data_IF_013734022259
#
_entry.id   IF_013734022259
#
_cell.length_a   1.000
_cell.length_b   1.000
_cell.length_c   1.000
_cell.angle_alpha   90.00
_cell.angle_beta   90.00
_cell.angle_gamma   90.00
#
_symmetry.space_group_name_H-M   'P 1'
#
loop_
_entity.id
_entity.type
_entity.pdbx_description
1 polymer ?
#
# COMPACT_ATOMS: atom_id res chain seq x y z
N UNK A 1 -4.88 -2.71 1.39
CA UNK A 1 -3.36 -4.17 0.67
C UNK A 1 -2.42 -4.33 1.61
N UNK A 2 -1.33 -3.26 1.33
CA UNK A 2 -0.27 -3.40 2.43
C UNK A 2 -0.58 -3.87 3.75
N UNK A 3 -0.98 -3.14 4.88
CA UNK A 3 -1.25 -3.34 6.06
C UNK A 3 -1.87 -5.18 6.38
N UNK A 4 -2.69 -5.45 5.70
CA UNK A 4 -2.80 -6.53 5.90
C UNK A 4 -1.93 -7.81 5.23
N UNK A 5 -1.30 -7.71 4.22
CA UNK A 5 -0.04 -8.67 4.06
C UNK A 5 0.97 -8.66 4.88
N UNK A 6 1.45 -7.36 5.10
CA UNK A 6 2.49 -7.17 6.36
C UNK A 6 2.23 -7.85 7.07
N UNK A 7 0.61 -7.99 8.35
CA UNK A 7 0.02 -8.39 9.07
C UNK A 7 -0.05 -9.68 8.93
N UNK A 8 0.13 -10.35 7.67
CA UNK A 8 -0.57 -12.00 7.62
C UNK A 8 1.14 -12.43 7.53
N UNK A 9 2.21 -11.51 7.15
CA UNK A 9 3.59 -12.18 7.04
C UNK A 9 4.00 -12.07 8.74
N UNK A 10 3.70 -10.96 9.73
CA UNK A 10 3.85 -11.32 10.88
C UNK A 10 3.39 -12.63 11.69
N UNK A 11 2.15 -12.71 11.31
CA UNK A 11 0.87 -13.84 11.87
C UNK A 11 2.01 -15.01 11.17
N UNK A 12 1.93 -15.42 10.21
CA UNK A 12 2.10 -16.75 9.50
C UNK A 12 3.20 -17.20 9.50
N UNK A 13 4.28 -15.99 9.03
CA UNK A 13 5.68 -16.55 9.37
C UNK A 13 6.85 -16.00 10.45
N UNK A 14 6.19 -15.37 10.92
CA UNK A 14 6.96 -14.68 12.56
C UNK A 14 7.88 -13.38 12.13
N UNK A 15 7.54 -13.42 10.43
CA UNK A 15 8.59 -11.87 10.16
C UNK A 15 8.09 -10.85 10.26
N UNK A 16 8.76 -10.14 11.22
CA UNK A 16 7.99 -8.46 11.07
C UNK A 16 8.91 -7.81 9.92
N UNK A 17 7.92 -7.38 8.93
CA UNK A 17 8.64 -6.15 7.73
C UNK A 17 8.51 -4.55 8.25
N UNK A 18 8.98 -3.87 8.83
CA UNK A 18 9.20 -2.83 9.33
C UNK A 18 8.92 -2.28 8.20
N UNK A 19 8.48 -0.42 8.46
CA UNK A 19 8.18 0.00 7.81
C UNK A 19 9.18 0.77 6.81
N UNK A 20 10.42 1.00 7.32
CA UNK A 20 11.32 1.55 6.49
C UNK A 20 12.01 -0.22 5.45
N UNK A 21 11.89 -1.43 5.26
CA UNK A 21 11.76 -2.45 5.00
C UNK A 21 11.00 -2.63 3.68
N UNK A 22 9.44 -1.99 3.94
CA UNK A 22 8.61 -2.31 3.23
C UNK A 22 8.56 -0.62 2.34
N UNK A 23 9.75 0.35 3.09
CA UNK A 23 8.96 1.71 1.92
C UNK A 23 10.47 1.20 1.01
N UNK A 24 11.35 0.43 1.02
CA UNK A 24 12.51 0.24 0.72
C UNK A 24 11.89 -1.04 -0.80
N UNK A 25 11.07 -1.33 -0.65
CA UNK A 25 10.15 -2.39 -1.90
C UNK A 25 9.71 -1.09 -2.66
N UNK A 26 8.79 -0.98 -2.09
CA UNK A 26 7.98 0.71 -2.57
C UNK A 26 8.21 1.67 -3.44
N UNK A 27 9.29 2.34 -2.41
CA UNK A 27 10.10 3.65 -3.17
C UNK A 27 11.11 3.19 -4.61
N UNK A 28 11.60 2.35 -5.19
CA UNK A 28 11.99 1.69 -6.60
C UNK A 28 10.78 2.14 -7.55
N UNK A 29 9.67 1.17 -7.08
CA UNK A 29 8.74 0.65 -7.60
C UNK A 29 7.35 2.23 -8.25
N UNK A 30 7.25 3.39 -7.13
CA UNK A 30 7.00 4.48 -7.74
C UNK A 30 8.03 5.59 -8.18
N UNK A 31 9.28 5.50 -7.67
CA UNK A 31 10.18 6.45 -8.82
C UNK A 31 10.50 6.32 -10.12
N UNK A 32 9.86 4.64 -10.75
CA UNK A 32 9.90 4.53 -12.13
C UNK A 32 8.59 4.56 -12.21
N UNK A 33 7.30 4.13 -11.86
CA UNK A 33 6.21 4.16 -12.45
C UNK A 33 5.51 5.41 -12.33
N UNK A 34 5.65 6.09 -11.48
CA UNK A 34 5.21 7.54 -11.68
C UNK A 34 5.30 8.52 -12.83
N UNK A 35 6.66 8.38 -13.37
CA UNK A 35 7.15 9.14 -14.20
C UNK A 35 6.35 8.29 -15.33
N UNK A 36 6.61 6.65 -15.59
CA UNK A 36 6.01 6.02 -16.65
C UNK A 36 4.31 6.63 -17.13
N UNK A 37 3.35 6.59 -15.92
CA UNK A 37 2.42 6.80 -15.32
C UNK A 37 2.04 8.71 -16.46
N UNK A 38 2.83 9.61 -16.08
CA UNK A 38 2.72 10.83 -16.26
C UNK A 38 2.93 10.27 -17.80
N UNK A 39 4.64 10.01 -18.46
CA UNK A 39 4.80 9.99 -19.99
C UNK A 39 3.78 9.36 -21.03
N UNK A 40 3.22 8.48 -20.28
CA UNK A 40 2.43 7.58 -21.11
C UNK A 40 0.96 8.09 -21.60
N UNK A 41 0.34 8.82 -19.86
CA UNK A 41 -0.92 9.71 -20.13
C UNK A 41 -0.66 11.15 -20.98
N UNK A 42 0.23 11.81 -20.51
CA UNK A 42 0.37 12.94 -21.06
C UNK A 42 0.97 12.78 -22.03
N UNK A 43 1.88 12.11 -22.81
CA UNK A 43 2.72 12.08 -23.66
C UNK A 43 2.38 10.70 -25.00
N UNK A 44 1.70 10.19 -24.97
CA UNK A 44 1.40 8.66 -25.61
C UNK A 44 -0.25 8.64 -25.45
N UNK A 45 -1.28 8.18 -24.88
CA UNK A 45 -2.21 8.57 -24.78
C UNK A 45 -3.26 9.57 -25.08
N UNK A 46 -3.11 10.36 -24.47
CA UNK A 46 -4.05 11.80 -24.16
C UNK A 46 -3.38 12.79 -25.17
N UNK A 47 -1.63 12.72 -25.41
CA UNK A 47 -1.01 14.02 -25.99
C UNK A 47 -1.29 15.35 -25.87
N UNK A 48 -1.80 15.26 -25.03
CA UNK A 48 -1.76 16.94 -23.68
C UNK A 48 -0.82 17.66 -24.73
N UNK A 49 -1.38 18.52 -25.34
CA UNK A 49 -1.26 19.92 -25.63
C UNK A 49 -1.20 21.32 -25.20
N UNK A 50 0.43 21.44 -25.16
CA UNK A 50 0.60 22.81 -24.19
C UNK A 50 0.16 23.82 -24.69
N UNK A 51 -0.72 23.88 -24.50
CA UNK A 51 -2.18 25.39 -24.91
C UNK A 51 -2.67 26.18 -23.58
N UNK A 52 -2.10 27.45 -23.53
CA UNK A 52 -2.10 28.22 -22.34
C UNK A 52 -3.26 28.15 -21.96
N UNK A 53 -3.66 27.95 -21.20
CA UNK A 53 -5.27 28.01 -20.15
C UNK A 53 -5.61 29.46 -19.99
N UNK A 54 -6.73 30.18 -20.67
CA UNK A 54 -6.79 31.47 -20.44
C UNK A 54 -7.64 31.67 -19.07
N UNK A 55 -6.69 32.56 -18.89
CA UNK A 55 -7.01 33.09 -16.96
C UNK A 55 -6.62 32.12 -16.14
N UNK A 56 -5.70 30.85 -16.30
CA UNK A 56 -4.90 30.24 -15.40
C UNK A 56 -4.12 31.56 -14.22
N UNK A 57 -3.45 32.18 -14.98
CA UNK A 57 -2.51 32.98 -13.92
C UNK A 57 -3.55 33.29 -12.88
N UNK A 58 -4.67 33.85 -13.09
CA UNK A 58 -5.85 35.15 -12.46
C UNK A 58 -6.12 34.28 -11.38
N UNK A 59 -6.71 32.94 -11.60
CA UNK A 59 -6.86 32.13 -10.83
C UNK A 59 -5.83 31.68 -10.18
N UNK A 60 -4.97 31.14 -10.39
CA UNK A 60 -3.64 30.66 -9.23
C UNK A 60 -3.20 31.77 -8.76
N UNK A 61 -3.35 33.36 -8.94
CA UNK A 61 -3.00 34.18 -8.08
C UNK A 61 -4.20 34.29 -6.66
N UNK A 62 -5.15 33.89 -7.27
CA UNK A 62 -6.48 34.16 -6.61
C UNK A 62 -6.75 33.04 -5.30
N UNK A 63 -6.01 31.85 -5.64
CA UNK A 63 -6.09 30.62 -4.92
C UNK A 63 -4.46 30.71 -4.00
N UNK A 64 -3.41 31.20 -4.52
CA UNK A 64 -2.73 31.65 -3.62
C UNK A 64 -3.31 32.77 -2.83
N UNK A 65 -3.51 34.04 -3.00
CA UNK A 65 -4.12 35.05 -1.85
C UNK A 65 -5.02 34.71 -1.51
N UNK A 66 -5.75 33.76 -1.19
CA UNK A 66 -7.12 32.70 -0.43
C UNK A 66 -6.71 32.33 0.63
N UNK A 67 -5.13 31.43 0.33
CA UNK A 67 -4.61 30.44 1.69
C UNK A 67 -4.23 31.12 2.78
N UNK A 68 -3.83 31.94 2.78
CA UNK A 68 -3.05 32.29 3.85
C UNK A 68 -1.96 31.47 4.48
N UNK A 69 -1.48 32.66 5.32
CA UNK A 69 -0.21 31.45 6.35
C UNK A 69 -1.03 30.05 7.06
N UNK A 70 -0.26 29.05 7.02
CA UNK A 70 -0.89 27.80 8.06
C UNK A 70 -0.89 28.19 9.23
N UNK A 71 -2.46 27.70 9.57
CA UNK A 71 -2.59 27.64 10.98
C UNK A 71 -1.98 27.16 11.90
N UNK A 72 -2.51 27.53 12.71
CA UNK A 72 -1.66 26.98 14.25
C UNK A 72 -1.74 25.50 14.49
N UNK A 73 -3.01 24.86 14.09
CA UNK A 73 -3.28 23.10 14.13
C UNK A 73 -3.14 22.70 12.83
N UNK A 74 -2.60 23.47 11.43
CA UNK A 74 -1.64 22.99 10.76
C UNK A 74 -0.40 22.29 10.42
N UNK A 75 0.20 23.76 11.47
CA UNK A 75 1.22 23.22 11.74
C UNK A 75 2.07 22.39 13.19
N UNK A 76 1.21 21.93 13.96
CA UNK A 76 1.09 21.43 14.69
C UNK A 76 1.18 19.69 14.21
N UNK A 77 -0.14 19.48 13.47
CA UNK A 77 -0.17 18.28 12.81
C UNK A 77 1.24 17.70 12.00
N UNK A 78 1.37 19.18 10.92
CA UNK A 78 2.60 18.66 10.28
C UNK A 78 3.73 17.96 11.36
N UNK A 79 4.19 19.39 12.51
CA UNK A 79 4.65 18.45 12.76
C UNK A 79 5.30 17.06 14.02
N UNK A 80 4.01 16.65 14.24
CA UNK A 80 3.48 15.24 14.59
C UNK A 80 3.74 14.15 13.16
N UNK A 81 3.24 14.84 12.01
CA UNK A 81 3.38 14.00 10.97
C UNK A 81 5.03 13.43 10.61
N UNK A 82 5.41 14.64 10.50
CA UNK A 82 7.01 14.14 10.07
C UNK A 82 7.86 13.43 11.82
N UNK A 83 7.89 14.07 12.47
CA UNK A 83 8.02 13.25 13.88
C UNK A 83 7.95 11.73 13.96
N UNK A 84 6.43 11.51 13.24
CA UNK A 84 6.19 9.87 13.20
C UNK A 84 7.14 9.13 12.07
N UNK A 85 6.82 10.15 10.50
CA UNK A 85 7.47 9.34 9.22
C UNK A 85 9.06 9.11 10.37
N UNK A 86 10.02 10.12 10.32
CA UNK A 86 11.28 10.04 10.88
C UNK A 86 11.25 8.67 11.93
N UNK A 87 10.61 8.65 13.02
CA UNK A 87 10.47 7.48 14.10
C UNK A 87 10.31 6.22 13.22
N UNK A 88 9.75 6.03 12.45
CA UNK A 88 9.11 5.27 11.61
C UNK A 88 10.85 4.71 10.37
N UNK A 89 11.23 5.86 9.67
CA UNK A 89 12.22 5.71 9.13
C UNK A 89 13.62 5.02 9.80
N UNK A 90 13.55 5.90 10.86
CA UNK A 90 15.08 5.86 12.02
C UNK A 90 14.79 4.40 12.99
N UNK A 91 13.44 4.17 13.06
CA UNK A 91 13.18 2.77 14.17
C UNK A 91 14.43 1.92 14.22
N UNK A 92 14.84 1.07 13.05
CA UNK A 92 15.59 0.57 12.84
C UNK A 92 17.07 0.68 13.50
N UNK A 93 17.46 2.13 13.54
CA UNK A 93 17.97 2.78 13.96
C UNK A 93 18.50 3.24 15.50
N UNK A 94 17.61 3.37 16.16
CA UNK A 94 16.73 3.77 17.23
C UNK A 94 16.62 2.68 18.55
N UNK A 95 16.36 1.38 18.11
CA UNK A 95 16.41 0.02 18.99
C UNK A 95 17.65 -0.33 18.97
N UNK A 96 18.87 0.59 18.02
CA UNK A 96 20.14 -0.25 18.80
C UNK A 96 20.97 0.79 19.26
N UNK A 97 20.28 1.71 19.52
CA UNK A 97 20.91 2.66 20.45
C UNK A 97 21.30 2.17 21.90
N UNK A 98 22.38 1.72 22.12
CA UNK A 98 22.56 1.08 23.92
C UNK A 98 23.67 2.48 24.35
N UNK A 99 22.72 2.70 25.78
CA UNK A 99 23.27 3.59 26.82
C UNK A 99 24.02 2.79 28.32
N UNK A 100 24.87 3.39 28.15
CA UNK A 100 25.27 1.98 29.27
C UNK A 100 25.23 0.56 29.60
N UNK A 101 24.82 0.07 28.15
CA UNK A 101 24.49 -1.53 28.67
C UNK A 101 23.13 -1.52 28.12
N UNK A 102 21.78 -0.29 28.94
CA UNK A 102 20.82 -0.31 28.54
C UNK A 102 20.37 0.08 27.51
N UNK A 103 19.34 -0.84 26.15
CA UNK A 103 18.70 -0.21 25.09
C UNK A 103 17.20 0.06 25.85
N UNK A 104 16.77 1.42 25.61
CA UNK A 104 15.81 2.22 26.57
C UNK A 104 15.05 1.68 25.20
N UNK A 105 15.27 2.11 23.79
CA UNK A 105 13.84 1.80 22.44
C UNK A 105 13.76 0.26 22.50
N UNK A 106 14.53 -0.60 23.12
CA UNK A 106 15.00 -2.12 22.79
C UNK A 106 13.45 -2.73 22.18
N UNK A 107 12.01 -2.06 23.16
CA UNK A 107 10.69 -2.41 22.22
C UNK A 107 10.13 -1.56 21.59
N UNK A 108 10.43 -0.71 21.22
CA UNK A 108 9.87 -0.03 20.15
C UNK A 108 9.28 -0.78 18.75
N UNK A 109 8.12 -0.62 18.59
CA UNK A 109 7.48 -0.71 17.20
C UNK A 109 6.84 -0.04 16.53
N UNK A 110 6.65 -0.21 15.31
CA UNK A 110 5.77 0.32 14.22
C UNK A 110 5.00 0.47 15.03
N UNK A 111 3.69 -0.06 15.42
CA UNK A 111 2.36 -0.01 15.97
C UNK A 111 2.40 0.99 17.33
N UNK A 112 3.41 0.82 17.70
CA UNK A 112 3.66 1.43 19.16
C UNK A 112 4.35 2.68 18.38
N UNK A 113 5.01 3.53 17.61
CA UNK A 113 4.83 4.77 16.92
C UNK A 113 3.52 5.13 16.45
N UNK A 114 2.51 4.68 15.78
CA UNK A 114 1.49 5.24 15.78
C UNK A 114 0.77 5.05 16.75
N UNK A 115 0.33 4.34 17.31
CA UNK A 115 -0.50 4.72 18.74
C UNK A 115 -0.32 5.98 19.51
N UNK A 116 1.12 6.14 19.51
CA UNK A 116 1.83 7.15 20.51
C UNK A 116 2.01 8.67 19.44
N UNK A 117 1.61 8.81 18.36
CA UNK A 117 1.51 9.42 17.32
C UNK A 117 0.39 9.82 17.49
N UNK A 118 -1.27 8.93 17.27
CA UNK A 118 -2.50 9.25 17.71
C UNK A 118 -2.70 9.90 18.82
N UNK A 119 -2.00 9.09 20.18
CA UNK A 119 -2.60 9.92 21.53
C UNK A 119 -1.75 11.58 21.44
N UNK A 120 -0.83 11.54 20.86
CA UNK A 120 -0.05 12.91 20.62
C UNK A 120 -1.35 14.05 19.99
N UNK A 121 -1.96 13.38 18.97
CA UNK A 121 -2.60 14.64 17.91
C UNK A 121 -3.96 14.48 19.77
N UNK A 122 -4.27 13.41 20.11
CA UNK A 122 -5.56 13.80 21.21
C UNK A 122 -4.89 15.17 22.54
N UNK A 123 -3.84 14.99 22.61
CA UNK A 123 -3.33 15.54 23.89
C UNK A 123 -2.52 16.81 23.64
N UNK A 124 -2.45 16.93 22.16
CA UNK A 124 -1.92 18.87 21.85
C UNK A 124 -2.28 19.61 21.60
N UNK A 125 -2.77 20.78 22.46
CA UNK A 125 -3.67 21.78 22.28
C UNK A 125 -3.66 22.74 21.10
N UNK A 126 -4.50 23.26 19.87
CA UNK A 126 -4.92 24.54 19.13
C UNK A 126 -5.06 25.40 20.04
N UNK A 127 -5.95 25.21 21.02
CA UNK A 127 -6.70 26.33 21.94
C UNK A 127 -7.03 25.99 22.62
N UNK A 128 -6.18 26.14 23.84
CA UNK A 128 -6.39 25.66 25.21
C UNK A 128 -7.50 26.14 25.82
N UNK A 129 -7.40 27.72 25.73
CA UNK A 129 -8.58 28.08 26.33
C UNK A 129 -10.54 27.79 25.77
N UNK A 130 -10.14 27.02 24.14
CA UNK A 130 -11.78 26.94 24.22
C UNK A 130 -11.71 25.16 24.11
N UNK A 131 -10.74 24.33 24.78
CA UNK A 131 -10.12 23.26 24.48
C UNK A 131 -10.45 22.80 23.39
N UNK A 132 -9.94 23.25 22.45
CA UNK A 132 -9.49 22.55 21.17
C UNK A 132 -8.22 21.89 20.96
N UNK A 133 -8.11 20.56 20.34
CA UNK A 133 -6.83 19.45 20.64
C UNK A 133 -6.79 18.89 18.68
N UNK A 134 -5.38 18.69 18.48
CA UNK A 134 -5.05 18.32 17.15
C UNK A 134 -6.29 17.18 16.63
N UNK A 135 -6.62 16.81 17.20
CA UNK A 135 -7.98 15.07 16.99
C UNK A 135 -8.93 15.42 18.13
N UNK A 136 -10.24 15.25 17.68
CA UNK A 136 -11.15 15.07 18.50
C UNK A 136 -12.01 13.43 18.00
N UNK A 137 -12.74 12.92 19.10
CA UNK A 137 -13.64 11.51 19.17
C UNK A 137 -14.36 11.50 17.78
N UNK A 138 -14.85 12.42 17.44
CA UNK A 138 -15.82 13.37 16.13
C UNK A 138 -15.51 12.88 15.14
N UNK A 139 -13.98 13.09 14.91
CA UNK A 139 -12.92 12.26 13.92
C UNK A 139 -12.42 11.12 13.82
N UNK A 140 -12.39 10.62 14.71
CA UNK A 140 -11.77 9.21 15.08
C UNK A 140 -13.05 7.81 14.66
N UNK A 141 -14.15 8.42 15.05
CA UNK A 141 -15.13 7.40 15.03
C UNK A 141 -15.40 7.17 13.23
N UNK A 142 -14.76 8.06 12.73
CA UNK A 142 -14.81 8.65 11.15
C UNK A 142 -13.92 7.62 9.88
N UNK A 143 -13.33 6.99 11.35
CA UNK A 143 -11.80 6.15 10.63
C UNK A 143 -12.70 4.46 10.36
N UNK A 144 -12.06 4.14 8.76
CA UNK A 144 -12.89 2.82 8.29
C UNK A 144 -12.55 1.91 9.29
N UNK A 145 -13.21 1.76 10.73
CA UNK A 145 -13.01 0.67 11.48
C UNK A 145 -13.19 -0.73 10.63
N UNK A 146 -14.18 -0.91 9.83
CA UNK A 146 -14.20 -2.27 8.96
C UNK A 146 -12.98 -3.01 8.38
N UNK A 147 -12.35 -1.90 8.08
CA UNK A 147 -10.91 -2.11 7.59
C UNK A 147 -10.14 -3.37 8.42
N UNK A 148 -10.46 -3.47 9.86
CA UNK A 148 -9.86 -3.99 11.18
C UNK A 148 -10.07 -4.90 10.95
N UNK A 149 -11.59 -5.05 11.20
CA UNK A 149 -12.32 -6.76 11.14
C UNK A 149 -12.17 -7.43 9.97
N UNK A 150 -11.88 -6.59 8.73
CA UNK A 150 -11.66 -7.49 7.60
C UNK A 150 -9.94 -7.90 7.69
N UNK A 151 -8.98 -7.21 8.18
CA UNK A 151 -8.01 -8.00 8.59
C UNK A 151 -7.98 -9.46 9.41
N UNK A 152 -8.72 -9.14 10.81
CA UNK A 152 -8.96 -9.83 11.36
C UNK A 152 -9.51 -10.99 10.99
N UNK A 153 -11.05 -10.97 9.84
CA UNK A 153 -11.05 -12.30 8.62
C UNK A 153 -10.36 -12.62 8.39
N UNK A 154 -9.30 -12.15 7.30
CA UNK A 154 -8.73 -12.30 6.25
C UNK A 154 -7.64 -13.40 7.43
N UNK A 155 -6.94 -12.96 8.30
CA UNK A 155 -5.96 -13.98 9.24
C UNK A 155 -6.61 -15.20 9.93
N UNK A 156 -7.98 -15.31 9.90
CA UNK A 156 -8.72 -15.79 10.51
C UNK A 156 -8.89 -17.12 9.68
N UNK A 157 -9.02 -16.85 8.41
CA UNK A 157 -9.64 -17.33 6.94
C UNK A 157 -8.25 -18.31 6.64
N UNK A 158 -7.46 -17.32 7.11
CA UNK A 158 -6.00 -18.37 6.48
C UNK A 158 -5.24 -19.30 7.65
N UNK A 159 -5.38 -19.05 9.10
CA UNK A 159 -5.21 -19.86 9.90
C UNK A 159 -6.58 -21.40 9.51
N UNK A 160 -7.44 -21.17 9.55
CA UNK A 160 -8.80 -22.14 9.00
C UNK A 160 -7.86 -22.92 7.65
N UNK A 161 -8.13 -22.58 6.37
CA UNK A 161 -6.99 -22.90 5.34
C UNK A 161 -5.59 -23.84 5.78
N UNK A 162 -4.63 -23.59 6.98
CA UNK A 162 -3.86 -24.17 7.29
C UNK A 162 -4.40 -25.13 8.09
N UNK A 163 -5.22 -25.20 9.22
CA UNK A 163 -5.89 -25.91 9.81
C UNK A 163 -6.35 -27.06 9.24
N UNK A 164 -6.80 -26.91 8.49
CA UNK A 164 -7.61 -28.17 7.35
C UNK A 164 -7.30 -29.21 6.59
N UNK A 165 -5.41 -28.63 6.50
CA UNK A 165 -5.05 -29.60 5.42
C UNK A 165 -5.33 -29.35 4.23
N UNK A 166 -6.14 -27.81 3.95
CA UNK A 166 -6.39 -27.38 2.76
C UNK A 166 -5.27 -26.80 1.38
N UNK A 167 -4.47 -26.10 2.31
CA UNK A 167 -2.66 -25.49 1.66
C UNK A 167 -2.03 -27.23 1.26
N UNK A 168 -2.23 -28.21 1.89
CA UNK A 168 -1.55 -29.66 1.40
C UNK A 168 -2.20 -29.78 0.13
N UNK A 169 -3.82 -30.13 0.18
CA UNK A 169 -4.62 -30.43 -0.81
C UNK A 169 -4.48 -29.26 -2.08
N UNK A 170 -4.43 -28.22 -1.91
CA UNK A 170 -4.51 -27.16 -2.84
C UNK A 170 -2.77 -27.18 -3.83
N UNK A 171 -2.05 -27.55 -3.31
CA UNK A 171 -0.62 -27.66 -3.71
C UNK A 171 -0.47 -29.50 -4.65
N UNK A 172 -1.46 -30.24 -3.87
CA UNK A 172 -1.46 -31.52 -5.24
C UNK A 172 -2.50 -30.88 -6.40
N UNK A 173 -2.98 -30.10 -6.16
CA UNK A 173 -3.93 -29.61 -7.07
C UNK A 173 -3.15 -28.91 -8.29
N UNK A 174 -2.11 -27.88 -7.59
CA UNK A 174 -1.43 -27.49 -8.37
C UNK A 174 -0.20 -27.02 -8.94
N UNK A 175 0.05 -28.69 -8.62
CA UNK A 175 1.68 -29.61 -8.83
C UNK A 175 1.80 -28.69 -10.68
N UNK A 176 0.63 -29.11 -11.64
CA UNK A 176 1.29 -28.74 -12.51
C UNK A 176 1.61 -27.43 -12.63
N UNK A 177 1.76 -26.63 -12.14
CA UNK A 177 2.41 -25.31 -12.04
C UNK A 177 3.70 -25.05 -11.35
N UNK A 178 4.32 -26.38 -10.92
CA UNK A 178 5.68 -26.30 -10.78
C UNK A 178 6.39 -26.38 -11.78
N UNK A 179 5.98 -26.84 -13.05
CA UNK A 179 6.94 -27.12 -14.03
C UNK A 179 7.04 -25.85 -14.94
N UNK A 180 6.09 -24.35 -14.46
CA UNK A 180 6.20 -22.90 -14.97
C UNK A 180 7.98 -22.39 -14.57
N UNK A 181 8.38 -21.90 -15.20
CA UNK A 181 9.48 -20.87 -15.09
C UNK A 181 8.96 -19.81 -13.82
N UNK A 182 9.31 -19.77 -12.88
CA UNK A 182 9.08 -19.07 -11.41
C UNK A 182 8.95 -17.55 -11.89
N UNK A 183 9.10 -17.19 -12.50
CA UNK A 183 9.30 -15.86 -13.29
C UNK A 183 7.87 -15.24 -13.87
N UNK A 184 7.72 -16.66 -14.85
CA UNK A 184 6.49 -16.72 -15.63
C UNK A 184 5.10 -17.36 -14.49
N UNK A 185 5.36 -17.37 -13.14
CA UNK A 185 4.48 -17.93 -12.81
C UNK A 185 4.36 -16.51 -11.57
N UNK A 186 4.61 -15.89 -11.13
CA UNK A 186 4.86 -14.90 -10.39
C UNK A 186 3.90 -13.43 -11.51
N UNK A 187 4.29 -13.00 -13.19
CA UNK A 187 4.15 -12.50 -13.86
C UNK A 187 2.19 -13.48 -13.91
N UNK A 188 1.98 -14.35 -13.79
CA UNK A 188 0.37 -15.46 -13.70
C UNK A 188 -0.45 -14.18 -12.52
N UNK A 189 0.16 -14.46 -11.54
CA UNK A 189 -0.69 -14.35 -10.40
C UNK A 189 -0.60 -12.88 -10.29
N UNK A 190 0.72 -11.69 -11.09
CA UNK A 190 0.58 -10.46 -11.11
C UNK A 190 -0.83 -10.21 -11.84
N UNK A 191 -0.82 -10.59 -13.27
CA UNK A 191 -1.69 -10.21 -14.34
C UNK A 191 -3.38 -10.55 -13.30
N UNK A 192 -3.31 -11.55 -12.58
CA UNK A 192 -4.51 -12.31 -12.17
C UNK A 192 -5.04 -11.36 -11.27
N UNK A 193 -3.89 -10.88 -10.00
CA UNK A 193 -4.50 -9.86 -8.95
C UNK A 193 -4.99 -8.76 -9.62
N UNK A 194 -4.05 -7.59 -10.40
CA UNK A 194 -4.43 -6.67 -11.46
C UNK A 194 -5.79 -6.66 -11.63
N UNK A 195 -6.11 -7.98 -12.64
CA UNK A 195 -7.36 -7.74 -13.54
C UNK A 195 -8.07 -8.05 -12.67
N UNK A 196 -8.24 -8.34 -11.50
CA UNK A 196 -9.39 -8.91 -10.28
C UNK A 196 -9.75 -7.69 -9.88
N UNK A 197 -8.72 -6.55 -9.07
CA UNK A 197 -9.18 -5.97 -8.28
C UNK A 197 -9.48 -4.36 -9.02
N UNK A 198 -9.60 -4.52 -10.56
CA UNK A 198 -10.59 -3.81 -11.09
C UNK A 198 -12.39 -3.99 -10.72
N UNK A 199 -12.71 -5.58 -10.24
CA UNK A 199 -13.65 -5.53 -10.22
C UNK A 199 -14.15 -5.32 -8.63
N UNK A 200 -13.33 -5.58 -7.72
CA UNK A 200 -13.14 -5.74 -6.29
C UNK A 200 -12.68 -4.70 -5.79
N UNK A 201 -12.86 -4.66 -4.46
CA UNK A 201 -12.00 -3.73 -3.29
C UNK A 201 -10.44 -4.48 -3.36
N UNK A 202 -9.29 -3.73 -3.53
CA UNK A 202 -7.88 -3.90 -3.12
C UNK A 202 -7.78 -4.39 -1.99
N UNK A 203 -8.15 -4.04 -0.94
CA UNK A 203 -7.90 -4.50 0.51
C UNK A 203 -8.80 -6.11 0.49
N UNK A 204 -10.24 -6.24 0.12
CA UNK A 204 -10.90 -7.44 0.16
C UNK A 204 -9.69 -8.19 -0.99
N UNK A 205 -9.41 -7.92 -2.28
CA UNK A 205 -8.98 -8.94 -3.01
C UNK A 205 -7.54 -9.76 -2.40
N UNK A 206 -6.79 -8.20 -1.59
CA UNK A 206 -5.78 -8.69 -0.69
C UNK A 206 -6.06 -9.78 0.60
N UNK A 207 -7.07 -9.56 0.97
CA UNK A 207 -7.67 -10.58 2.38
C UNK A 207 -7.91 -11.88 1.58
N UNK A 208 -8.43 -11.57 0.85
CA UNK A 208 -8.94 -13.04 0.47
C UNK A 208 -7.62 -13.84 -0.74
N UNK A 209 -6.79 -13.08 -1.45
CA UNK A 209 -6.06 -13.87 -2.24
C UNK A 209 -4.70 -14.34 -1.71
N UNK A 210 -4.43 -13.25 -0.67
CA UNK A 210 -2.94 -13.73 -0.12
C UNK A 210 -2.64 -14.98 0.38
N UNK A 211 -3.98 -15.31 1.61
CA UNK A 211 -4.09 -16.83 1.82
C UNK A 211 -3.89 -18.11 1.30
N UNK A 212 -4.63 -17.83 0.28
CA UNK A 212 -4.32 -19.02 -0.74
C UNK A 212 -2.94 -18.61 -1.20
N UNK A 213 -2.67 -17.64 -1.98
CA UNK A 213 -1.27 -17.84 -2.64
C UNK A 213 -0.26 -18.41 -1.64
N UNK A 214 -0.03 -18.07 -0.41
CA UNK A 214 0.37 -18.64 0.62
C UNK A 214 0.39 -19.95 0.61
N UNK A 215 -0.77 -20.99 0.23
CA UNK A 215 -0.67 -21.90 0.56
C UNK A 215 -0.37 -22.62 -0.79
N UNK A 216 -0.78 -21.77 -2.10
CA UNK A 216 0.15 -22.71 -3.30
C UNK A 216 1.45 -22.78 -3.07
N UNK A 217 2.07 -21.40 -2.87
CA UNK A 217 3.69 -21.34 -2.76
C UNK A 217 4.17 -22.44 -1.94
N UNK A 218 3.57 -22.35 -0.77
CA UNK A 218 4.14 -23.64 -0.08
C UNK A 218 3.98 -24.93 -0.33
N UNK A 219 2.80 -25.19 -1.00
CA UNK A 219 2.59 -26.40 -1.98
C UNK A 219 3.29 -26.89 -2.55
N UNK A 220 4.20 -25.96 -3.47
CA UNK A 220 4.61 -26.12 -4.36
C UNK A 220 6.33 -26.14 -4.20
N UNK A 221 6.71 -26.12 -2.63
CA UNK A 221 8.11 -25.55 -2.00
C UNK A 221 8.69 -24.66 -2.50
N UNK A 222 7.86 -23.47 -3.31
CA UNK A 222 8.71 -22.23 -3.42
C UNK A 222 8.57 -21.37 -1.94
N UNK A 223 9.59 -20.44 -2.03
CA UNK A 223 9.27 -19.07 -1.08
C UNK A 223 8.24 -18.00 -1.10
N UNK A 224 7.45 -18.74 -0.20
CA UNK A 224 6.18 -17.78 -0.16
C UNK A 224 6.22 -16.03 -0.29
N UNK A 225 7.18 -15.48 -0.26
CA UNK A 225 7.40 -14.30 -0.48
C UNK A 225 7.53 -14.08 -2.55
N UNK A 226 7.97 -15.09 -3.14
CA UNK A 226 7.75 -14.75 -4.32
C UNK A 226 5.99 -14.46 -5.22
N UNK A 227 5.11 -14.87 -4.27
CA UNK A 227 3.67 -14.80 -4.71
C UNK A 227 3.28 -13.74 -3.98
N UNK A 228 3.55 -14.05 -2.56
CA UNK A 228 2.38 -12.57 -2.14
C UNK A 228 2.60 -11.31 -2.11
N UNK A 229 4.54 -11.16 -1.99
CA UNK A 229 4.26 -9.43 -1.87
C UNK A 229 3.86 -9.15 -3.60
N UNK A 230 4.30 -9.45 -4.49
CA UNK A 230 4.00 -9.01 -5.86
C UNK A 230 2.48 -9.16 -5.66
N UNK A 231 1.77 -9.98 -5.09
CA UNK A 231 0.60 -10.05 -5.16
C UNK A 231 -0.19 -9.06 -4.49
N UNK A 232 0.07 -8.63 -3.47
CA UNK A 232 0.03 -7.72 -2.61
C UNK A 232 0.50 -6.05 -2.61
N UNK A 233 1.17 -5.77 -3.86
CA UNK A 233 1.41 -5.17 -4.52
C UNK A 233 0.63 -4.14 -5.81
N UNK A 234 0.35 -5.32 -6.20
CA UNK A 234 -0.54 -5.37 -7.55
C UNK A 234 -1.92 -5.04 -7.66
N UNK A 235 -2.41 -6.07 -6.10
CA UNK A 235 -3.75 -5.24 -5.69
C UNK A 235 -3.79 -4.27 -5.31
N UNK A 236 -2.79 -2.99 -5.66
CA UNK A 236 -2.99 -1.30 -5.33
C UNK A 236 -2.89 -0.93 -7.08
N UNK A 237 -2.42 -1.73 -7.97
CA UNK A 237 -2.89 -1.44 -9.37
C UNK A 237 -4.21 -1.57 -10.48
N UNK A 238 -5.01 -0.59 -9.68
CA UNK A 238 -6.39 -0.87 -10.09
C UNK A 238 -6.49 0.86 -11.09
N UNK A 239 -6.83 0.53 -12.38
CA UNK A 239 -6.22 1.80 -12.99
C UNK A 239 -7.33 1.62 -14.35
N UNK A 240 -8.49 0.84 -14.43
CA UNK A 240 -9.18 0.68 -15.69
C UNK A 240 -10.49 1.16 -15.49
N UNK A 241 -11.29 0.77 -14.30
CA UNK A 241 -12.62 1.34 -13.80
C UNK A 241 -12.82 2.13 -12.43
N UNK A 242 -13.77 2.69 -13.12
CA UNK A 242 -14.15 3.89 -11.51
C UNK A 242 -14.75 3.40 -10.52
N UNK A 243 -14.96 1.80 -10.55
CA UNK A 243 -16.07 1.29 -9.03
C UNK A 243 -14.54 1.01 -8.60
N UNK A 244 -13.52 0.94 -8.99
CA UNK A 244 -12.15 -0.05 -8.61
C UNK A 244 -11.74 0.67 -7.21
N UNK A 245 -11.51 1.52 -7.11
CA UNK A 245 -11.10 3.07 -6.48
C UNK A 245 -11.90 3.78 -6.14
N UNK A 246 -12.04 4.53 -4.85
CA UNK A 246 -12.60 6.05 -4.46
C UNK A 246 -11.94 7.05 -5.70
N UNK A 247 -10.62 7.35 -5.79
CA UNK A 247 -9.93 8.17 -6.64
C UNK A 247 -10.04 7.80 -8.33
N UNK A 248 -10.81 7.12 -8.62
CA UNK A 248 -10.83 6.76 -10.00
C UNK A 248 -12.62 7.41 -10.01
N UNK A 249 -13.34 6.71 -8.87
CA UNK A 249 -14.56 7.87 -9.09
C UNK A 249 -14.94 8.98 -8.87
N UNK A 250 -13.84 9.78 -8.04
CA UNK A 250 -14.01 10.90 -7.81
C UNK A 250 -13.85 11.76 -9.14
N UNK A 251 -12.61 11.57 -10.10
CA UNK A 251 -12.26 11.87 -11.47
C UNK A 251 -13.46 11.89 -12.51
N UNK A 252 -14.17 10.26 -12.15
CA UNK A 252 -14.83 10.12 -13.62
C UNK A 252 -16.07 10.76 -12.81
N UNK A 253 -16.45 11.13 -11.32
CA UNK A 253 -17.54 11.87 -11.10
C UNK A 253 -17.83 13.34 -11.50
N UNK A 254 -16.73 13.59 -12.73
CA UNK A 254 -16.61 15.13 -13.04
C UNK A 254 -17.26 14.92 -14.10
N UNK A 255 -17.78 13.88 -14.81
CA UNK A 255 -18.57 13.80 -16.37
C UNK A 255 -17.87 14.41 -17.50
N UNK A 256 -16.24 14.42 -17.53
CA UNK A 256 -15.21 14.94 -18.33
C UNK A 256 -14.68 13.76 -18.85
N UNK A 257 -14.54 12.10 -18.17
CA UNK A 257 -14.21 11.35 -18.60
C UNK A 257 -15.31 10.11 -19.00
N UNK A 258 -15.18 9.48 -20.00
CA UNK A 258 -15.70 8.38 -20.73
C UNK A 258 -15.27 6.74 -19.58
N UNK A 259 -15.60 6.16 -19.30
CA UNK A 259 -15.38 4.80 -18.92
C UNK A 259 -14.72 3.96 -20.24
N UNK A 260 -14.61 3.69 -21.67
CA UNK A 260 -13.89 3.46 -22.11
C UNK A 260 -12.69 4.24 -22.47
N UNK A 261 -12.86 5.08 -22.22
CA UNK A 261 -11.06 5.96 -22.29
C UNK A 261 -10.64 5.73 -20.62
N UNK A 262 -10.94 5.74 -20.02
CA UNK A 262 -10.06 5.45 -18.77
C UNK A 262 -9.88 3.28 -18.82
N UNK A 263 -10.37 3.17 -19.35
CA UNK A 263 -10.12 1.47 -19.41
C UNK A 263 -9.19 1.64 -20.37
N UNK A 264 -9.22 2.13 -21.31
CA UNK A 264 -8.36 1.93 -22.75
C UNK A 264 -6.61 2.32 -22.20
N UNK A 265 -6.46 3.59 -20.77
CA UNK A 265 -5.18 3.97 -20.16
C UNK A 265 -5.50 3.49 -19.01
N UNK A 266 -6.08 2.91 -18.54
CA UNK A 266 -5.93 1.96 -17.54
C UNK A 266 -4.83 0.81 -18.02
N UNK A 267 -5.94 0.18 -19.28
CA UNK A 267 -5.12 -1.56 -19.90
C UNK A 267 -3.61 -0.91 -20.00
N UNK A 268 -3.56 -0.06 -20.96
CA UNK A 268 -1.86 -0.57 -20.74
C UNK A 268 -1.27 0.47 -19.59
N UNK A 269 -1.89 0.71 -17.93
CA UNK A 269 -0.74 0.84 -17.16
C UNK A 269 -0.77 -0.17 -16.17
N UNK A 270 -2.12 -1.21 -16.44
CA UNK A 270 -2.03 -2.50 -16.03
C UNK A 270 -0.90 -3.40 -16.66
N UNK A 271 -0.61 -3.29 -17.89
CA UNK A 271 0.11 -4.41 -18.69
C UNK A 271 1.21 -3.69 -18.07
N UNK A 272 1.77 -2.47 -17.79
CA UNK A 272 3.27 -2.31 -17.92
C UNK A 272 3.17 -2.32 -15.98
N UNK A 273 2.40 -2.47 -15.49
CA UNK A 273 1.97 -2.74 -13.77
C UNK A 273 2.34 -4.39 -13.75
N UNK A 274 2.18 -5.24 -14.63
CA UNK A 274 2.27 -6.68 -14.36
C UNK A 274 3.81 -6.23 -14.92
N UNK A 275 4.69 -6.33 -15.77
CA UNK A 275 6.11 -6.00 -16.32
C UNK A 275 6.57 -5.85 -14.87
N UNK A 276 6.28 -4.18 -14.44
CA UNK A 276 7.04 -3.46 -13.60
C UNK A 276 7.20 -4.21 -12.29
N UNK A 277 6.24 -4.89 -11.42
CA UNK A 277 6.00 -5.86 -10.48
C UNK A 277 6.19 -6.86 -10.49
N UNK A 278 6.45 -7.80 -11.55
CA UNK A 278 7.31 -8.87 -11.58
C UNK A 278 8.72 -9.09 -11.51
N UNK A 279 9.35 -7.68 -12.56
CA UNK A 279 10.78 -7.38 -11.99
C UNK A 279 10.79 -6.84 -10.55
N UNK A 280 10.25 -5.97 -10.05
CA UNK A 280 10.18 -5.28 -8.45
C UNK A 280 10.22 -6.33 -7.46
N UNK A 281 9.57 -7.37 -7.78
CA UNK A 281 9.38 -8.64 -7.10
C UNK A 281 10.74 -9.53 -6.82
N UNK A 282 11.61 -9.73 -8.32
CA UNK A 282 12.86 -10.42 -8.32
C UNK A 282 13.56 -9.88 -8.28
N UNK A 283 13.95 -8.04 -8.84
CA UNK A 283 15.30 -7.66 -8.47
C UNK A 283 15.39 -6.83 -7.18
N UNK A 284 14.40 -6.50 -6.23
CA UNK A 284 14.17 -5.78 -5.06
C UNK A 284 13.65 -7.19 -3.81
N UNK A 285 12.04 -7.43 -4.21
CA UNK A 285 11.68 -8.02 -2.97
C UNK A 285 12.24 -9.22 -2.45
N UNK A 286 12.86 -9.88 -3.31
CA UNK A 286 13.02 -11.05 -2.75
C UNK A 286 14.86 -10.92 -2.19
N UNK A 287 15.89 -9.97 -3.19
CA UNK A 287 17.13 -9.98 -2.58
C UNK A 287 16.79 -9.19 -1.00
N UNK A 288 16.15 -8.40 -0.27
CA UNK A 288 15.67 -7.59 0.30
C UNK A 288 15.34 -8.76 1.56
N UNK A 289 13.90 -9.52 1.11
CA UNK A 289 13.31 -10.33 2.31
C UNK A 289 13.45 -11.49 2.31
N UNK A 290 14.13 -12.32 1.44
CA UNK A 290 14.63 -13.91 0.93
C UNK A 290 15.92 -13.84 1.33
N UNK A 291 16.38 -13.31 2.01
CA UNK A 291 17.64 -13.33 2.93
C UNK A 291 17.39 -13.54 4.22
N UNK A 292 16.06 -13.76 4.82
CA UNK A 292 15.51 -13.90 6.28
C UNK A 292 16.00 -15.39 6.42
N UNK A 293 15.94 -15.63 7.78
CA UNK A 293 16.21 -17.14 8.30
C UNK A 293 14.72 -18.01 8.14
#
# INVERSE_FOLDING_TARGET
PNLFLVSFIQSRMGIEISFARWMAIGIPLVLVFVPVCWWLLVKAIYQLRDEPVPGLDRLLAELRTGQGPMSKGERLTLGVFILTALAWITRPLLVRISIGGWQPLGGLTDPGIAVAAALLLFVVPVRLRSGEFLMNWDTAVKLPWGLLILFGGGLSLAAALDSSGFSAWLGNQVGALAALPVLLLVGLVVALVIFLTELTSNTATTATLIPVLYAVATGLGLDPFLLIIPAGIAASCAFMLPVATPPNAVVFGSGLIGIPEMARAGLWLNLIGILLVTALAYLVAIPLLGSLP
#
